data_IF_374879421465
#
_entry.id   IF_374879421465
#
_cell.length_a   1.000
_cell.length_b   1.000
_cell.length_c   1.000
_cell.angle_alpha   90.00
_cell.angle_beta   90.00
_cell.angle_gamma   90.00
#
_symmetry.space_group_name_H-M   'P 1'
#
loop_
_entity.id
_entity.type
_entity.pdbx_description
1 polymer ?
#
# COMPACT_ATOMS: atom_id res chain seq x y z
N UNK A 1 -26.93 10.23 -23.75
CA UNK A 1 -25.79 10.36 -25.39
C UNK A 1 -25.94 8.86 -26.46
N UNK A 2 -25.74 9.17 -27.95
CA UNK A 2 -26.08 8.48 -28.89
C UNK A 2 -25.19 6.95 -28.06
N UNK A 3 -25.89 5.83 -28.97
CA UNK A 3 -24.54 4.83 -28.41
C UNK A 3 -24.15 4.74 -26.53
N UNK A 4 -25.55 5.00 -25.63
CA UNK A 4 -25.74 4.65 -24.68
C UNK A 4 -25.00 3.17 -24.05
N UNK A 5 -25.39 2.00 -24.21
CA UNK A 5 -25.17 0.69 -24.14
C UNK A 5 -23.49 0.95 -24.13
N UNK A 6 -22.30 1.19 -25.53
CA UNK A 6 -20.91 1.67 -25.65
C UNK A 6 -20.72 2.04 -24.74
N UNK A 7 -21.28 3.40 -23.68
CA UNK A 7 -20.43 3.89 -22.93
C UNK A 7 -20.80 3.32 -21.71
N UNK A 8 -21.62 2.76 -21.14
CA UNK A 8 -22.15 2.37 -20.08
C UNK A 8 -20.79 1.02 -19.91
N UNK A 9 -20.70 0.17 -20.98
CA UNK A 9 -19.50 -0.75 -21.08
C UNK A 9 -18.21 -0.23 -20.75
N UNK A 10 -17.57 0.44 -21.97
CA UNK A 10 -16.17 1.15 -21.62
C UNK A 10 -16.32 1.95 -20.02
N UNK A 11 -16.73 2.23 -19.70
CA UNK A 11 -17.14 3.02 -17.78
C UNK A 11 -16.96 1.98 -16.73
N UNK A 12 -18.03 0.65 -16.92
CA UNK A 12 -17.66 -0.40 -15.90
C UNK A 12 -16.46 -0.95 -16.41
N UNK A 13 -16.09 -1.03 -17.60
CA UNK A 13 -14.68 -1.74 -17.99
C UNK A 13 -13.13 -0.98 -17.28
N UNK A 14 -13.31 0.06 -17.30
CA UNK A 14 -12.53 0.74 -16.94
C UNK A 14 -12.29 0.42 -15.50
N UNK A 15 -13.66 0.73 -14.72
CA UNK A 15 -13.47 0.19 -13.44
C UNK A 15 -12.50 -0.35 -12.66
N UNK A 16 -13.51 -1.99 -13.63
CA UNK A 16 -13.30 -3.13 -13.57
C UNK A 16 -11.60 -3.20 -13.91
N UNK A 17 -10.62 -2.40 -14.78
CA UNK A 17 -9.36 -2.71 -14.46
C UNK A 17 -8.64 -1.70 -13.52
N UNK A 18 -9.09 -0.73 -13.30
CA UNK A 18 -8.29 0.28 -12.59
C UNK A 18 -8.42 -0.79 -11.03
N UNK A 19 -9.38 -1.32 -10.79
CA UNK A 19 -9.56 -2.01 -9.39
C UNK A 19 -8.69 -3.29 -9.41
N UNK A 20 -8.68 -3.99 -10.71
CA UNK A 20 -8.13 -5.35 -10.24
C UNK A 20 -6.27 -4.95 -10.99
N UNK A 21 -6.44 -4.16 -11.20
CA UNK A 21 -4.89 -3.80 -11.35
C UNK A 21 -4.05 -3.65 -9.65
N UNK A 22 -4.79 -2.55 -9.01
CA UNK A 22 -4.13 -2.43 -8.29
C UNK A 22 -4.60 -3.39 -6.64
N UNK A 23 -5.36 -3.96 -7.34
CA UNK A 23 -5.47 -5.70 -6.07
C UNK A 23 -4.23 -6.69 -6.38
N UNK A 24 -3.68 -6.60 -8.46
CA UNK A 24 -2.65 -7.63 -8.52
C UNK A 24 -1.51 -6.85 -7.34
N UNK A 25 -1.20 -5.80 -7.77
CA UNK A 25 -0.48 -4.84 -6.67
C UNK A 25 0.40 -5.37 -5.60
N UNK A 26 -1.20 -4.91 -4.87
CA UNK A 26 -1.09 -5.14 -3.29
C UNK A 26 -1.39 -6.58 -2.74
N UNK A 27 -2.09 -7.90 -3.94
CA UNK A 27 -1.80 -9.30 -3.36
C UNK A 27 -0.16 -9.39 -4.01
N UNK A 28 0.66 -8.82 -4.81
CA UNK A 28 1.98 -9.30 -5.50
C UNK A 28 2.92 -8.90 -3.80
N UNK A 29 2.84 -7.79 -3.19
CA UNK A 29 3.48 -7.38 -1.86
C UNK A 29 3.18 -7.83 -0.91
N UNK A 30 2.09 -8.99 -0.75
CA UNK A 30 1.74 -9.04 0.66
C UNK A 30 2.66 -10.78 0.38
N UNK A 31 2.33 -11.45 -1.42
CA UNK A 31 2.89 -12.83 -1.17
C UNK A 31 4.53 -12.48 -1.40
N UNK A 32 5.36 -11.49 -1.87
CA UNK A 32 6.04 -11.28 -1.57
C UNK A 32 7.13 -11.10 -0.37
N UNK A 33 6.65 -9.99 1.00
CA UNK A 33 6.83 -9.76 2.00
C UNK A 33 6.80 -11.13 2.50
N UNK A 34 6.09 -12.46 2.39
CA UNK A 34 5.67 -13.34 2.96
C UNK A 34 6.89 -13.88 2.83
N UNK A 35 7.27 -14.50 1.32
CA UNK A 35 8.48 -14.65 0.86
C UNK A 35 9.59 -14.61 0.94
N UNK A 36 10.05 -13.28 1.22
CA UNK A 36 11.37 -12.51 1.29
C UNK A 36 11.87 -13.10 2.75
N UNK A 37 10.92 -13.37 4.06
CA UNK A 37 11.13 -13.80 5.82
C UNK A 37 11.62 -15.26 6.03
N UNK A 38 10.85 -15.96 4.83
CA UNK A 38 11.30 -17.49 4.55
C UNK A 38 11.35 -18.17 3.32
N UNK A 39 13.31 -17.42 2.89
CA UNK A 39 13.54 -17.83 1.31
C UNK A 39 13.74 -19.27 1.17
N UNK A 40 14.28 -19.84 1.64
CA UNK A 40 14.51 -21.34 1.70
C UNK A 40 13.50 -21.99 1.11
N UNK A 41 12.64 -22.00 2.39
CA UNK A 41 11.28 -23.21 2.41
C UNK A 41 10.48 -22.70 1.54
N UNK A 42 9.66 -21.14 1.51
CA UNK A 42 8.90 -20.64 0.98
C UNK A 42 8.56 -20.69 -0.46
N UNK A 43 9.90 -20.23 -0.92
CA UNK A 43 10.10 -20.08 -2.28
C UNK A 43 9.50 -21.01 -3.52
N UNK A 44 9.80 -22.42 -3.02
CA UNK A 44 9.09 -24.02 -3.73
C UNK A 44 7.82 -23.78 -3.56
N UNK A 45 7.26 -23.47 -2.91
CA UNK A 45 5.49 -23.68 -2.35
C UNK A 45 4.94 -22.20 -3.08
N UNK A 46 5.61 -21.12 -3.46
CA UNK A 46 5.03 -19.88 -3.62
C UNK A 46 3.56 -19.94 -4.25
N UNK A 47 3.43 -21.15 -5.36
CA UNK A 47 1.69 -21.18 -5.94
C UNK A 47 0.67 -21.57 -4.56
N UNK A 48 1.30 -22.37 -3.35
CA UNK A 48 0.08 -22.85 -2.93
C UNK A 48 -0.05 -22.11 -1.71
N UNK A 49 0.92 -20.85 -1.65
CA UNK A 49 0.91 -19.99 -0.70
C UNK A 49 -0.02 -18.72 -1.14
N UNK A 50 0.00 -18.74 -2.35
CA UNK A 50 -0.88 -17.44 -3.36
C UNK A 50 -2.29 -18.23 -3.22
N UNK A 51 -2.22 -19.32 -3.49
CA UNK A 51 -3.72 -20.18 -3.45
C UNK A 51 -4.37 -20.12 -2.10
N UNK A 52 -3.68 -20.16 -0.81
CA UNK A 52 -3.66 -20.37 0.57
C UNK A 52 -4.25 -18.61 0.59
N UNK A 53 -3.55 -17.70 0.61
CA UNK A 53 -3.87 -16.23 0.67
C UNK A 53 -5.07 -15.45 -0.34
N UNK A 54 -5.26 -15.97 -1.34
CA UNK A 54 -6.71 -16.04 -2.19
C UNK A 54 -7.98 -16.43 -1.80
N UNK A 55 -8.05 -17.83 -0.82
CA UNK A 55 -9.06 -17.98 -0.14
C UNK A 55 -9.34 -17.85 0.63
N UNK A 56 -7.77 -17.09 1.66
CA UNK A 56 -8.55 -16.16 2.46
C UNK A 56 -9.48 -14.73 2.37
N UNK A 57 -8.71 -14.21 1.22
CA UNK A 57 -9.30 -13.24 1.31
C UNK A 57 -10.84 -13.27 0.71
N UNK A 58 -10.87 -14.28 -0.19
CA UNK A 58 -12.48 -14.52 -0.45
C UNK A 58 -13.29 -14.70 0.86
N UNK A 59 -13.12 -15.62 1.76
CA UNK A 59 -13.33 -15.92 2.87
C UNK A 59 -13.60 -14.48 3.69
N UNK A 60 -12.73 -13.91 4.11
CA UNK A 60 -13.05 -12.56 4.28
C UNK A 60 -13.94 -11.31 3.22
N UNK A 61 -13.70 -11.48 2.09
CA UNK A 61 -14.63 -10.63 1.11
C UNK A 61 -16.03 -11.28 1.21
N UNK A 62 -16.55 -12.36 1.55
CA UNK A 62 -18.18 -12.88 2.07
C UNK A 62 -18.44 -12.55 3.13
N UNK A 63 -17.67 -10.87 4.23
CA UNK A 63 -18.65 -10.75 4.63
C UNK A 63 -19.38 -9.34 4.73
N UNK A 64 -18.48 -9.05 3.44
CA UNK A 64 -18.95 -7.51 2.64
C UNK A 64 -19.87 -7.77 1.87
N UNK A 65 -20.36 -8.76 1.65
CA UNK A 65 -21.51 -9.18 0.24
C UNK A 65 -22.95 -9.04 1.01
N UNK A 66 -22.71 -9.49 2.05
CA UNK A 66 -24.15 -9.49 3.47
C UNK A 66 -25.02 -8.60 3.41
N UNK A 67 -26.10 -8.55 3.85
CA UNK A 67 -27.05 -7.50 3.77
C UNK A 67 -26.30 -6.46 4.74
N UNK A 68 -25.88 -6.37 5.36
CA UNK A 68 -25.26 -5.38 6.21
C UNK A 68 -23.87 -4.88 5.34
N UNK A 69 -23.50 -5.33 4.59
CA UNK A 69 -21.65 -5.51 4.10
C UNK A 69 -21.38 -4.36 3.92
N UNK A 70 -22.19 -2.95 3.22
CA UNK A 70 -21.72 -1.70 3.22
C UNK A 70 -21.81 -0.77 4.69
N UNK A 71 -22.04 -1.48 5.89
CA UNK A 71 -21.63 -0.88 7.30
C UNK A 71 -19.91 -1.31 7.59
N UNK A 72 -20.15 -3.18 7.16
CA UNK A 72 -18.46 -2.91 7.05
C UNK A 72 -17.83 -2.61 5.95
N UNK A 73 -18.03 -2.35 5.11
CA UNK A 73 -17.01 -1.71 4.19
C UNK A 73 -16.64 -0.39 4.55
N UNK A 74 -17.70 0.27 5.34
CA UNK A 74 -17.62 1.70 5.62
C UNK A 74 -16.46 1.51 7.48
N UNK A 75 -17.05 0.68 8.16
CA UNK A 75 -15.95 0.59 8.86
C UNK A 75 -14.46 0.18 8.92
N UNK A 76 -14.19 -0.43 7.88
CA UNK A 76 -12.92 -1.16 7.34
C UNK A 76 -12.31 0.25 6.63
N UNK A 77 -12.97 1.04 5.83
CA UNK A 77 -12.17 1.86 5.14
C UNK A 77 -12.11 2.84 6.29
N UNK A 78 -12.60 3.16 7.42
CA UNK A 78 -12.51 4.48 8.06
C UNK A 78 -11.36 3.72 9.49
N UNK A 79 -11.36 2.70 9.55
CA UNK A 79 -10.32 2.07 10.90
C UNK A 79 -8.88 1.65 9.54
N UNK A 80 -9.51 0.84 9.29
CA UNK A 80 -8.38 -0.02 8.42
C UNK A 80 -7.19 0.82 7.15
N UNK A 81 -7.91 1.55 6.16
CA UNK A 81 -7.23 2.08 5.08
C UNK A 81 -6.76 3.99 5.87
N UNK A 82 -8.10 4.13 6.59
CA UNK A 82 -7.40 5.71 6.99
C UNK A 82 -6.29 5.61 8.57
N UNK A 83 -6.68 5.04 9.15
CA UNK A 83 -6.19 5.24 10.81
C UNK A 83 -4.42 4.72 10.79
N UNK A 84 -4.89 2.59 10.02
CA UNK A 84 -4.09 1.99 10.07
C UNK A 84 -2.76 3.02 9.51
N UNK A 85 -2.95 2.85 7.98
CA UNK A 85 -1.72 3.35 7.17
C UNK A 85 -1.37 4.82 7.91
N UNK A 86 -2.22 5.28 8.00
CA UNK A 86 -1.14 6.88 8.93
C UNK A 86 -0.32 6.67 10.34
N UNK A 87 -0.34 5.32 11.14
CA UNK A 87 0.44 4.85 12.07
C UNK A 87 1.01 4.01 11.19
N UNK A 88 1.19 3.22 10.50
CA UNK A 88 2.57 2.92 9.73
C UNK A 88 3.19 4.18 9.01
N UNK A 89 2.68 4.79 8.17
CA UNK A 89 3.23 5.91 7.80
C UNK A 89 4.05 6.57 8.60
N UNK A 90 3.82 7.12 9.22
CA UNK A 90 4.18 8.45 10.87
C UNK A 90 5.46 7.27 11.56
N UNK A 91 5.30 6.17 11.78
CA UNK A 91 6.60 5.24 12.09
C UNK A 91 7.25 4.85 11.13
N UNK A 92 7.07 4.87 9.89
CA UNK A 92 8.28 4.03 8.64
C UNK A 92 9.17 5.96 8.45
N UNK A 93 8.10 6.99 8.40
CA UNK A 93 9.09 7.90 8.18
C UNK A 93 9.95 8.20 9.65
N UNK A 94 9.53 8.32 10.75
CA UNK A 94 9.94 8.82 11.76
C UNK A 94 11.58 7.29 12.16
N UNK A 95 11.21 6.37 11.33
CA UNK A 95 12.42 5.05 11.81
C UNK A 95 13.54 6.22 10.82
N UNK A 96 12.97 6.29 9.41
CA UNK A 96 13.89 6.30 8.30
C UNK A 96 14.30 8.22 9.06
N UNK A 97 14.32 8.86 9.24
CA UNK A 97 14.16 10.46 9.72
C UNK A 97 15.53 9.94 11.10
N UNK A 98 15.42 9.50 12.26
CA UNK A 98 15.84 10.02 13.19
C UNK A 98 16.62 8.63 13.73
N UNK A 99 16.36 7.41 13.53
CA UNK A 99 16.05 6.08 13.86
C UNK A 99 17.78 5.83 13.24
N UNK A 100 17.50 5.59 11.49
CA UNK A 100 18.41 5.51 10.17
C UNK A 100 19.13 6.42 10.05
N UNK A 101 18.76 7.76 9.98
CA UNK A 101 19.33 8.64 10.04
C UNK A 101 19.40 9.14 8.84
N UNK A 102 19.19 10.53 8.24
CA UNK A 102 18.63 11.28 6.83
C UNK A 102 20.18 11.15 6.25
N UNK A 103 21.44 11.70 6.69
CA UNK A 103 22.43 11.38 6.52
C UNK A 103 22.84 9.72 6.16
N UNK A 104 22.64 8.77 6.57
CA UNK A 104 22.33 7.21 5.77
C UNK A 104 22.01 7.30 4.76
N UNK A 105 20.65 7.29 4.31
CA UNK A 105 19.94 7.29 3.46
C UNK A 105 20.35 8.01 2.24
N UNK A 106 21.00 9.50 2.43
CA UNK A 106 21.73 10.32 1.50
C UNK A 106 23.02 9.64 0.93
N UNK A 107 23.44 8.77 1.67
CA UNK A 107 24.95 8.02 1.46
C UNK A 107 24.69 6.96 0.28
N UNK A 108 23.76 6.21 0.96
CA UNK A 108 22.89 4.92 0.15
C UNK A 108 22.40 5.23 -1.47
N UNK A 109 21.90 6.36 -1.35
CA UNK A 109 20.89 7.14 -2.52
C UNK A 109 22.58 7.61 -3.64
N UNK A 110 22.98 8.14 -2.99
CA UNK A 110 24.84 8.29 -3.84
C UNK A 110 25.82 6.54 -4.41
N UNK A 111 25.12 5.76 -3.44
CA UNK A 111 25.85 4.40 -3.44
C UNK A 111 25.47 3.87 -4.44
N UNK A 112 23.98 4.02 -4.93
CA UNK A 112 23.04 2.99 -5.78
C UNK A 112 23.26 3.49 -6.62
N UNK A 113 22.86 5.29 -7.03
CA UNK A 113 22.41 5.84 -8.07
C UNK A 113 23.94 6.81 -9.17
N UNK A 114 25.50 6.56 -8.14
CA UNK A 114 26.46 7.44 -8.58
C UNK A 114 26.36 9.14 -8.24
N UNK A 115 25.04 9.42 -7.96
CA UNK A 115 24.62 10.95 -8.54
C UNK A 115 24.39 11.97 -7.04
N UNK A 116 25.14 12.59 -6.95
CA UNK A 116 24.36 13.07 -5.66
C UNK A 116 23.07 13.70 -5.84
N UNK A 117 22.50 13.84 -5.06
CA UNK A 117 20.85 14.23 -4.94
C UNK A 117 21.10 15.42 -4.50
N UNK A 118 19.69 16.48 -5.11
CA UNK A 118 19.93 17.73 -4.85
C UNK A 118 19.41 18.01 -2.97
N UNK A 119 20.58 18.84 -2.14
CA UNK A 119 20.12 19.09 -1.08
C UNK A 119 18.89 19.32 -0.41
N UNK A 120 17.96 19.88 -1.32
CA UNK A 120 16.44 20.23 -0.97
C UNK A 120 16.07 18.37 -0.34
N UNK A 121 16.31 17.41 -0.79
CA UNK A 121 15.69 16.39 -0.67
C UNK A 121 15.74 15.67 0.93
N UNK A 122 17.33 16.41 1.51
CA UNK A 122 17.70 16.38 2.84
C UNK A 122 16.64 16.93 3.31
N UNK A 123 16.45 17.76 3.37
CA UNK A 123 15.12 18.63 4.09
C UNK A 123 14.04 18.12 3.54
N UNK A 124 13.62 17.95 2.22
CA UNK A 124 12.33 17.03 2.60
C UNK A 124 12.08 16.06 3.33
N UNK A 125 13.00 15.06 3.50
CA UNK A 125 12.77 13.95 4.14
C UNK A 125 12.71 14.02 6.04
N UNK A 126 13.61 15.13 6.11
CA UNK A 126 14.07 15.31 7.53
C UNK A 126 12.78 16.20 8.77
N UNK A 127 12.06 17.52 7.90
CA UNK A 127 11.15 17.88 8.18
C UNK A 127 9.87 18.12 7.41
N UNK A 128 10.09 18.07 5.86
CA UNK A 128 8.64 18.20 5.56
C UNK A 128 7.67 17.03 5.35
N UNK A 129 8.10 15.80 5.09
CA UNK A 129 7.89 14.42 5.55
C UNK A 129 6.98 14.21 6.82
N UNK A 130 7.65 14.39 7.84
CA UNK A 130 7.00 13.63 9.37
C UNK A 130 6.53 14.94 9.80
N UNK A 131 6.77 16.50 9.22
CA UNK A 131 5.29 17.15 9.48
C UNK A 131 4.18 17.56 9.00
N UNK A 132 4.04 16.97 7.68
CA UNK A 132 2.94 16.47 7.20
C UNK A 132 2.41 15.74 7.87
N UNK A 133 2.59 14.82 7.58
CA UNK A 133 2.09 13.44 8.68
C UNK A 133 1.54 14.10 9.36
N UNK A 134 2.28 14.47 10.64
CA UNK A 134 1.72 14.86 11.87
C UNK A 134 0.82 15.92 11.77
N UNK A 135 0.32 16.67 10.87
CA UNK A 135 0.21 17.73 11.07
C UNK A 135 -2.10 17.26 10.14
N UNK A 136 -1.35 16.19 9.56
CA UNK A 136 -2.71 15.52 9.07
C UNK A 136 -3.30 14.42 10.64
N UNK A 137 -2.31 14.06 10.63
CA UNK A 137 -2.81 12.72 12.20
C UNK A 137 -3.83 14.26 13.31
N UNK A 138 -3.00 15.45 13.69
CA UNK A 138 -4.00 16.54 14.59
C UNK A 138 -5.10 16.58 14.05
N UNK A 139 -4.96 16.79 12.61
CA UNK A 139 -6.87 16.83 12.25
C UNK A 139 -7.87 16.46 11.98
N UNK A 140 -7.58 14.73 12.16
CA UNK A 140 -8.84 13.94 12.61
C UNK A 140 -8.94 14.00 13.88
#
# INVERSE_FOLDING_TARGET
MPLAPLWSVLFFLMLFTVGLDSQFGMFETIISSIIDEFPEKLRHRKTVITALACFIEFLLGISCITQGGIYVLQILDWYSASFSLMLISLTECLALAWAYGVDNLYRDIILMTGKKPHFWWRYMWKFVTPTVIIVRDMSL
#
